data_IF_431344579101
#
_entry.id   IF_431344579101
#
_cell.length_a   1.000
_cell.length_b   1.000
_cell.length_c   1.000
_cell.angle_alpha   90.00
_cell.angle_beta   90.00
_cell.angle_gamma   90.00
#
_symmetry.space_group_name_H-M   'P 1'
#
loop_
_entity.id
_entity.type
_entity.pdbx_description
1 polymer ?
#
# COMPACT_ATOMS: atom_id res chain seq x y z
N UNK A 1 -14.13 -11.28 -23.26
CA UNK A 1 -14.14 -12.26 -22.16
C UNK A 1 -14.98 -12.22 -20.88
N UNK A 2 -16.48 -12.56 -20.78
CA UNK A 2 -16.87 -12.40 -19.86
C UNK A 2 -16.93 -13.92 -19.35
N UNK A 3 -15.57 -14.02 -18.03
CA UNK A 3 -15.50 -15.37 -17.20
C UNK A 3 -16.94 -15.89 -16.66
N UNK A 4 -18.18 -16.53 -17.48
CA UNK A 4 -19.00 -16.97 -17.16
C UNK A 4 -18.19 -18.37 -16.00
N UNK A 5 -19.08 -18.28 -15.09
CA UNK A 5 -19.09 -19.33 -13.98
C UNK A 5 -19.85 -20.61 -14.42
N UNK A 6 -19.12 -21.50 -14.81
CA UNK A 6 -19.81 -22.82 -15.71
C UNK A 6 -20.42 -23.30 -14.34
N UNK A 7 -21.49 -23.97 -14.30
CA UNK A 7 -22.22 -24.82 -13.60
C UNK A 7 -22.54 -25.70 -14.03
N UNK A 8 -22.21 -27.01 -13.56
CA UNK A 8 -22.61 -28.75 -14.24
C UNK A 8 -23.41 -29.07 -13.07
N UNK A 9 -24.68 -29.69 -13.52
CA UNK A 9 -25.43 -30.20 -12.39
C UNK A 9 -25.32 -31.71 -13.36
N UNK A 10 -25.10 -33.05 -12.50
CA UNK A 10 -25.47 -34.20 -13.32
C UNK A 10 -26.48 -34.98 -12.05
N UNK A 11 -27.73 -35.70 -12.25
CA UNK A 11 -27.98 -36.91 -11.87
C UNK A 11 -28.39 -37.66 -12.68
N UNK A 12 -28.48 -38.97 -11.65
CA UNK A 12 -28.32 -39.80 -12.15
C UNK A 12 -29.54 -40.87 -11.50
N UNK A 13 -29.63 -41.39 -12.15
CA UNK A 13 -31.08 -42.65 -11.13
C UNK A 13 -30.86 -43.81 -11.77
N UNK A 14 -31.15 -44.97 -11.49
CA UNK A 14 -30.88 -46.52 -11.89
C UNK A 14 -32.44 -47.11 -11.01
N UNK A 15 -32.76 -48.05 -11.83
CA UNK A 15 -34.16 -48.69 -11.49
C UNK A 15 -33.17 -50.56 -11.41
N UNK A 16 -33.28 -51.44 -10.54
CA UNK A 16 -32.90 -52.55 -10.45
C UNK A 16 -33.82 -53.74 -11.23
N UNK A 17 -34.45 -55.13 -11.38
CA UNK A 17 -35.15 -55.57 -12.11
C UNK A 17 -36.55 -54.70 -12.11
N UNK A 18 -37.06 -54.14 -11.99
CA UNK A 18 -38.18 -53.21 -11.73
C UNK A 18 -38.62 -51.97 -12.17
N UNK A 19 -39.72 -51.95 -13.38
CA UNK A 19 -39.69 -50.30 -13.81
C UNK A 19 -40.41 -49.72 -13.22
N UNK A 20 -39.87 -48.60 -12.72
CA UNK A 20 -40.03 -47.17 -12.30
C UNK A 20 -40.27 -46.04 -12.71
N UNK A 21 -41.34 -45.09 -12.66
CA UNK A 21 -41.15 -43.68 -13.50
C UNK A 21 -40.39 -42.92 -12.25
N UNK A 22 -38.93 -42.52 -12.75
CA UNK A 22 -38.39 -41.48 -11.88
C UNK A 22 -38.63 -40.64 -12.65
N UNK A 23 -39.39 -39.40 -11.78
CA UNK A 23 -39.20 -37.96 -12.48
C UNK A 23 -38.68 -36.94 -11.34
N UNK A 24 -37.23 -35.68 -11.58
CA UNK A 24 -37.13 -35.03 -10.90
C UNK A 24 -37.24 -33.24 -12.07
N UNK A 25 -38.46 -32.86 -10.99
CA UNK A 25 -38.46 -31.63 -11.35
C UNK A 25 -37.44 -30.44 -10.50
N UNK A 26 -37.00 -29.77 -11.42
CA UNK A 26 -36.52 -28.48 -11.28
C UNK A 26 -37.22 -27.27 -10.85
N UNK A 27 -36.86 -26.94 -9.23
CA UNK A 27 -37.67 -25.41 -9.29
C UNK A 27 -36.87 -24.55 -9.70
N UNK A 28 -37.07 -23.29 -9.27
CA UNK A 28 -36.09 -22.12 -9.99
C UNK A 28 -34.65 -22.19 -8.96
N UNK A 29 -33.70 -21.80 -9.97
CA UNK A 29 -32.48 -21.66 -9.56
C UNK A 29 -31.81 -20.45 -9.75
N UNK A 30 -31.78 -19.59 -8.69
CA UNK A 30 -31.60 -18.01 -8.49
C UNK A 30 -29.83 -18.40 -8.13
N UNK A 31 -29.10 -17.40 -8.59
CA UNK A 31 -27.53 -17.13 -8.60
C UNK A 31 -27.44 -15.92 -8.49
N UNK A 32 -26.36 -15.46 -7.96
CA UNK A 32 -26.28 -13.69 -7.93
C UNK A 32 -24.36 -13.97 -8.39
N UNK A 33 -23.90 -13.30 -9.56
CA UNK A 33 -23.06 -12.78 -9.89
C UNK A 33 -22.37 -12.28 -8.44
N UNK A 34 -21.09 -12.26 -8.32
CA UNK A 34 -20.20 -11.71 -7.79
C UNK A 34 -18.98 -11.16 -8.34
N UNK A 35 -18.94 -9.81 -7.96
CA UNK A 35 -18.13 -8.75 -8.44
C UNK A 35 -16.87 -8.69 -7.34
N UNK A 36 -15.76 -7.83 -7.62
CA UNK A 36 -14.45 -7.73 -7.18
C UNK A 36 -14.03 -6.20 -7.54
N UNK A 37 -13.57 -5.75 -6.50
CA UNK A 37 -13.09 -3.96 -6.29
C UNK A 37 -11.96 -3.77 -5.59
N UNK A 38 -10.79 -3.59 -6.38
CA UNK A 38 -9.57 -3.50 -5.66
C UNK A 38 -9.18 -1.71 -5.11
N UNK A 39 -9.05 -1.53 -3.88
CA UNK A 39 -8.72 -0.55 -3.01
C UNK A 39 -7.45 0.09 -2.90
N UNK A 40 -6.57 0.96 -3.66
CA UNK A 40 -5.62 1.59 -3.55
C UNK A 40 -5.04 2.53 -2.82
N UNK A 41 -3.89 2.92 -1.87
CA UNK A 41 -3.59 3.96 -1.24
C UNK A 41 -2.34 4.21 -1.64
N UNK A 42 -1.78 4.82 -1.94
CA UNK A 42 -0.63 5.45 -3.08
C UNK A 42 0.16 6.33 -2.24
N UNK A 43 1.30 6.52 -2.84
CA UNK A 43 1.99 7.77 -2.62
C UNK A 43 1.66 8.49 -3.96
N UNK A 44 1.66 9.58 -4.01
CA UNK A 44 1.12 9.99 -4.73
C UNK A 44 2.60 11.21 -6.05
N UNK A 45 3.95 11.11 -5.12
CA UNK A 45 5.00 11.42 -6.20
C UNK A 45 5.49 10.07 -6.75
N UNK A 46 5.27 8.83 -5.97
CA UNK A 46 6.32 7.41 -5.97
C UNK A 46 5.18 6.83 -7.13
N UNK A 47 4.00 6.41 -6.61
CA UNK A 47 2.80 5.79 -7.35
C UNK A 47 2.88 4.35 -6.38
N UNK A 48 3.57 4.28 -5.21
CA UNK A 48 3.75 2.90 -4.79
C UNK A 48 2.64 2.86 -3.93
N UNK A 49 2.07 1.97 -3.37
CA UNK A 49 1.00 1.67 -2.25
C UNK A 49 2.18 1.80 -1.02
N UNK A 50 1.37 2.83 -0.17
CA UNK A 50 1.78 2.81 1.22
C UNK A 50 1.34 1.82 1.90
N UNK A 51 0.43 0.89 1.80
CA UNK A 51 -0.32 0.07 2.87
C UNK A 51 -0.96 -1.45 1.49
N UNK A 52 -0.95 -2.39 2.06
CA UNK A 52 -1.35 -3.06 1.28
C UNK A 52 -2.83 -3.11 0.34
N UNK A 53 -3.10 -3.25 -0.80
CA UNK A 53 -4.24 -2.49 -1.31
C UNK A 53 -5.42 -3.72 -0.82
N UNK A 54 -6.59 -3.25 -1.01
CA UNK A 54 -7.98 -3.76 -0.13
C UNK A 54 -8.69 -4.64 -1.03
N UNK A 55 -9.09 -5.70 -1.14
CA UNK A 55 -10.09 -6.64 -2.11
C UNK A 55 -11.63 -6.10 -1.15
N UNK A 56 -12.34 -5.70 -2.31
CA UNK A 56 -13.78 -5.74 -1.60
C UNK A 56 -14.33 -6.72 -2.80
N UNK A 57 -14.68 -7.27 -1.55
CA UNK A 57 -16.17 -8.53 -2.99
C UNK A 57 -17.44 -8.38 -2.41
N UNK A 58 -18.63 -8.47 -3.28
CA UNK A 58 -20.01 -9.12 -3.50
C UNK A 58 -20.44 -8.74 -4.50
N UNK A 59 -21.97 -8.87 -4.26
CA UNK A 59 -22.94 -9.05 -5.47
C UNK A 59 -22.66 -8.02 -6.48
N UNK A 60 -22.90 -8.02 -7.68
CA UNK A 60 -22.93 -6.99 -8.83
C UNK A 60 -23.83 -6.31 -8.41
N UNK A 61 -24.38 -5.38 -8.72
CA UNK A 61 -24.97 -3.89 -8.50
C UNK A 61 -24.82 -3.99 -6.74
N UNK A 62 -24.39 -4.44 -6.30
CA UNK A 62 -24.69 -4.25 -4.66
C UNK A 62 -23.61 -3.13 -4.41
N UNK A 63 -23.94 -1.74 -3.59
CA UNK A 63 -23.29 -0.32 -3.41
C UNK A 63 -22.64 -0.74 -2.09
N UNK A 64 -20.93 -0.60 -2.22
CA UNK A 64 -20.22 -0.92 -1.24
C UNK A 64 -19.91 0.49 -0.14
N UNK A 65 -19.78 0.50 1.08
CA UNK A 65 -18.19 1.21 1.64
C UNK A 65 -17.40 1.10 1.24
N UNK A 66 -16.62 2.63 1.26
CA UNK A 66 -14.91 2.11 0.96
C UNK A 66 -14.48 3.37 1.81
N UNK A 67 -13.30 2.74 2.77
CA UNK A 67 -12.71 3.58 3.45
C UNK A 67 -11.76 4.31 3.20
N UNK A 68 -11.51 5.56 3.00
CA UNK A 68 -10.05 6.06 2.59
C UNK A 68 -9.32 5.83 3.69
N UNK A 69 -9.38 5.55 4.67
CA UNK A 69 -7.79 5.28 5.41
C UNK A 69 -7.31 6.97 6.36
N UNK A 70 -8.19 7.60 6.54
CA UNK A 70 -7.96 9.13 6.18
C UNK A 70 -6.88 8.95 7.68
N UNK A 71 -7.34 8.76 8.45
CA UNK A 71 -6.73 8.91 10.18
C UNK A 71 -5.79 8.09 10.07
N UNK A 72 -5.31 6.43 9.86
CA UNK A 72 -4.78 5.85 9.53
C UNK A 72 -3.80 6.29 8.83
N UNK A 73 -3.68 6.77 7.58
CA UNK A 73 -2.73 7.17 7.32
C UNK A 73 -2.08 8.34 7.78
N UNK A 74 -2.66 9.44 7.86
CA UNK A 74 -2.42 10.71 9.23
C UNK A 74 -1.33 10.66 9.76
N UNK A 75 -1.96 9.45 11.14
CA UNK A 75 -1.16 9.09 11.70
C UNK A 75 0.05 8.29 11.66
N UNK A 76 0.34 8.04 10.41
CA UNK A 76 1.51 7.49 9.59
C UNK A 76 2.34 8.52 9.09
N UNK A 77 1.94 9.68 9.32
CA UNK A 77 2.80 10.76 8.54
C UNK A 77 2.60 11.11 7.20
N UNK A 78 1.12 10.69 6.78
CA UNK A 78 0.85 11.00 5.47
C UNK A 78 -0.93 11.79 5.40
N UNK A 79 -0.69 12.44 4.03
CA UNK A 79 -1.68 14.08 4.04
C UNK A 79 -2.36 13.50 2.74
N UNK A 80 -3.88 13.27 2.74
CA UNK A 80 -4.56 12.99 1.37
C UNK A 80 -4.85 14.13 0.57
N UNK A 81 -4.49 13.34 -0.82
CA UNK A 81 -4.11 14.91 -1.84
C UNK A 81 -6.14 14.44 -2.43
N UNK A 82 -5.86 13.66 -3.35
CA UNK A 82 -6.87 13.13 -4.30
C UNK A 82 -7.27 11.21 -4.29
N UNK A 83 -8.39 11.29 -4.64
CA UNK A 83 -8.94 10.11 -5.51
C UNK A 83 -9.52 9.84 -6.89
N UNK A 84 -8.61 8.92 -7.35
CA UNK A 84 -8.34 8.36 -8.56
C UNK A 84 -9.32 6.94 -8.56
N UNK A 85 -10.43 7.40 -9.09
CA UNK A 85 -11.75 6.07 -9.24
C UNK A 85 -11.29 5.82 -10.72
N UNK A 86 -10.36 5.52 -11.28
CA UNK A 86 -10.23 5.43 -12.93
C UNK A 86 -11.59 4.41 -13.46
N UNK A 87 -12.05 4.43 -14.48
CA UNK A 87 -12.70 4.11 -14.84
C UNK A 87 -14.07 3.60 -14.31
N UNK A 88 -14.67 4.63 -13.43
CA UNK A 88 -15.86 4.29 -12.35
C UNK A 88 -16.60 5.29 -12.16
N UNK A 89 -17.92 5.54 -13.44
CA UNK A 89 -18.61 6.07 -12.20
C UNK A 89 -19.92 6.21 -12.04
N UNK A 90 -19.74 5.01 -11.13
CA UNK A 90 -20.26 3.88 -10.33
C UNK A 90 -19.37 4.31 -8.81
N UNK A 91 -18.37 4.93 -8.94
CA UNK A 91 -18.15 5.86 -7.12
C UNK A 91 -18.64 7.19 -6.90
N UNK A 92 -19.11 7.61 -5.70
CA UNK A 92 -19.27 8.79 -5.52
C UNK A 92 -19.06 8.65 -3.86
N UNK A 93 -18.30 10.14 -3.57
CA UNK A 93 -17.84 10.58 -2.60
C UNK A 93 -19.07 11.46 -1.80
N UNK A 94 -20.57 11.91 -2.34
CA UNK A 94 -21.77 12.77 -2.07
C UNK A 94 -22.54 12.60 -0.72
N UNK A 95 -21.90 11.58 0.19
CA UNK A 95 -22.59 11.12 1.39
C UNK A 95 -21.54 11.43 2.60
N UNK A 96 -20.39 11.90 2.58
CA UNK A 96 -19.26 11.91 3.31
C UNK A 96 -18.39 10.43 3.61
N UNK A 97 -19.73 9.23 3.09
CA UNK A 97 -18.57 8.02 3.05
C UNK A 97 -18.59 7.31 2.00
N UNK A 98 -17.56 7.12 1.13
CA UNK A 98 -17.09 7.03 0.25
C UNK A 98 -17.95 5.49 -0.56
N UNK A 99 -18.64 5.39 -1.46
CA UNK A 99 -19.59 4.11 -2.14
C UNK A 99 -18.78 3.75 -3.49
N UNK A 100 -19.17 2.65 -3.77
CA UNK A 100 -18.49 2.21 -4.93
C UNK A 100 -19.97 0.90 -5.23
N UNK A 101 -20.32 1.22 -6.42
CA UNK A 101 -21.54 0.78 -6.88
C UNK A 101 -20.43 -0.69 -7.80
N UNK A 102 -20.73 -1.90 -7.25
CA UNK A 102 -19.56 -3.25 -7.88
C UNK A 102 -20.66 -3.78 -9.37
N UNK A 103 -19.49 -3.89 -10.28
CA UNK A 103 -20.18 -4.41 -11.35
C UNK A 103 -19.24 -5.59 -11.60
N UNK A 104 -19.29 -6.33 -12.74
CA UNK A 104 -18.78 -7.89 -13.37
C UNK A 104 -17.75 -7.31 -13.85
N UNK A 105 -17.55 -6.38 -13.99
CA UNK A 105 -15.74 -5.64 -14.61
C UNK A 105 -15.04 -5.30 -13.49
N UNK A 106 -13.59 -5.61 -13.70
CA UNK A 106 -12.92 -5.05 -12.65
C UNK A 106 -12.58 -4.01 -12.41
N UNK A 107 -12.91 -3.12 -11.08
CA UNK A 107 -12.87 -1.96 -11.32
C UNK A 107 -11.42 -1.25 -9.53
N UNK A 108 -11.22 -0.30 -9.90
CA UNK A 108 -10.21 0.10 -9.11
C UNK A 108 -10.17 1.42 -8.48
N UNK A 109 -10.64 1.61 -7.39
CA UNK A 109 -10.21 2.99 -6.75
C UNK A 109 -9.06 3.20 -6.08
N UNK A 110 -8.12 4.22 -5.97
CA UNK A 110 -7.40 4.56 -5.44
C UNK A 110 -6.87 5.93 -5.16
N UNK A 111 -6.60 6.03 -3.58
CA UNK A 111 -6.73 7.32 -2.91
C UNK A 111 -5.18 7.60 -3.09
N UNK A 112 -4.90 9.05 -3.65
CA UNK A 112 -3.40 9.36 -3.13
C UNK A 112 -3.10 9.98 -2.39
N UNK A 113 -2.05 9.90 -1.58
CA UNK A 113 -1.61 10.72 -0.04
C UNK A 113 -0.32 11.08 -0.68
N UNK A 114 -0.17 11.95 -0.03
CA UNK A 114 1.63 12.78 0.26
C UNK A 114 2.01 12.80 1.21
N UNK A 115 3.43 12.55 1.58
CA UNK A 115 4.09 12.28 2.60
C UNK A 115 4.59 13.79 3.64
N UNK A 116 4.19 13.95 4.41
CA UNK A 116 4.37 15.38 4.88
C UNK A 116 5.11 15.42 6.68
N UNK A 117 6.10 14.06 6.68
CA UNK A 117 6.57 13.96 7.69
C UNK A 117 7.91 14.02 6.98
N UNK A 118 8.88 14.40 7.53
CA UNK A 118 10.46 14.58 7.02
C UNK A 118 11.03 13.81 7.39
N UNK A 119 12.29 13.13 6.95
CA UNK A 119 13.16 11.88 7.53
C UNK A 119 13.75 12.41 8.98
N UNK A 120 14.31 11.74 9.31
CA UNK A 120 15.01 11.57 11.14
C UNK A 120 16.43 11.25 10.38
N UNK A 121 17.19 11.94 11.32
CA UNK A 121 18.65 11.96 11.62
C UNK A 121 19.13 11.37 13.14
N UNK A 122 19.45 10.16 12.58
CA UNK A 122 20.52 9.52 13.99
C UNK A 122 22.27 9.81 14.03
N UNK A 123 23.00 10.23 14.75
CA UNK A 123 24.28 10.19 14.71
C UNK A 123 24.78 10.61 16.28
N UNK A 124 25.74 9.57 16.50
CA UNK A 124 26.46 9.20 18.10
C UNK A 124 27.50 10.42 18.05
N UNK A 125 27.81 10.87 19.02
CA UNK A 125 29.03 11.54 19.66
C UNK A 125 30.05 10.57 19.99
N UNK A 126 30.97 11.09 19.47
CA UNK A 126 32.62 10.98 20.42
C UNK A 126 33.73 11.95 20.50
N UNK A 127 34.43 12.02 21.25
CA UNK A 127 35.39 12.54 21.75
C UNK A 127 36.54 12.11 21.76
N UNK A 128 37.65 12.76 20.65
CA UNK A 128 38.97 12.33 20.51
C UNK A 128 40.38 13.42 20.84
N UNK A 129 41.42 13.08 20.91
CA UNK A 129 42.41 14.05 21.16
C UNK A 129 42.52 13.95 19.27
N UNK A 130 43.77 15.35 19.31
CA UNK A 130 43.95 16.06 18.24
C UNK A 130 44.93 14.82 17.75
N UNK A 131 45.07 14.51 16.10
CA UNK A 131 46.28 13.68 15.61
C UNK A 131 45.60 12.18 15.78
N UNK A 132 44.73 11.78 16.55
CA UNK A 132 44.00 10.31 16.65
C UNK A 132 42.89 10.03 15.76
N UNK A 133 42.93 9.13 15.23
CA UNK A 133 41.58 8.62 13.96
C UNK A 133 40.85 7.99 14.99
N UNK A 134 39.51 8.64 14.75
CA UNK A 134 38.24 8.48 15.08
C UNK A 134 37.72 7.05 14.74
N UNK A 135 37.04 6.26 15.83
CA UNK A 135 35.94 5.24 14.98
C UNK A 135 35.07 5.67 14.37
N UNK A 136 34.78 5.25 13.33
CA UNK A 136 33.58 5.17 12.11
C UNK A 136 32.64 5.79 13.09
N UNK A 137 31.51 6.68 12.71
CA UNK A 137 30.54 7.79 13.20
C UNK A 137 29.21 7.33 12.46
N UNK A 138 28.65 6.11 12.49
CA UNK A 138 27.31 6.37 11.23
C UNK A 138 26.46 6.91 11.46
N UNK A 139 26.22 7.77 10.79
CA UNK A 139 24.51 8.62 9.93
C UNK A 139 23.73 7.65 9.90
N UNK A 140 22.65 7.60 10.76
CA UNK A 140 21.15 6.78 10.41
C UNK A 140 20.28 7.55 9.88
N UNK A 141 19.74 7.36 8.70
CA UNK A 141 18.54 8.28 8.66
C UNK A 141 17.49 7.52 7.85
N UNK A 142 16.00 7.75 8.80
CA UNK A 142 14.90 6.99 8.36
C UNK A 142 13.75 8.10 7.90
N UNK A 143 12.98 7.33 7.13
CA UNK A 143 11.73 8.08 6.82
C UNK A 143 10.39 6.83 7.01
N UNK A 144 9.24 7.63 7.12
CA UNK A 144 7.85 6.78 6.85
C UNK A 144 7.77 6.42 4.84
N UNK A 145 8.11 7.29 4.36
CA UNK A 145 8.00 7.29 2.83
C UNK A 145 8.94 6.25 2.30
N UNK A 146 8.76 5.76 0.70
CA UNK A 146 9.87 5.14 0.46
C UNK A 146 10.28 5.59 -0.38
N UNK A 147 11.01 6.94 -0.30
CA UNK A 147 11.52 7.55 -1.30
C UNK A 147 12.55 7.47 -1.09
N UNK A 148 13.66 7.82 -1.87
CA UNK A 148 15.44 7.59 -1.69
C UNK A 148 15.96 9.15 -1.05
N UNK A 149 16.58 8.34 0.45
CA UNK A 149 17.33 9.53 1.15
C UNK A 149 18.53 9.87 0.34
N UNK A 150 18.80 11.16 0.83
CA UNK A 150 20.17 11.33 0.13
C UNK A 150 20.68 12.19 1.51
N UNK A 151 21.75 11.80 2.22
CA UNK A 151 22.79 12.23 3.35
C UNK A 151 24.08 13.33 2.42
N UNK A 152 23.72 14.65 3.55
CA UNK A 152 24.76 15.30 3.34
C UNK A 152 25.09 15.71 4.19
N UNK A 153 26.66 15.58 4.50
CA UNK A 153 27.49 16.33 5.85
C UNK A 153 28.23 18.07 5.47
N UNK A 154 28.60 18.53 5.92
CA UNK A 154 29.28 20.43 5.66
C UNK A 154 29.76 20.48 7.11
N UNK A 155 30.83 21.05 7.10
CA UNK A 155 31.11 21.80 8.61
C UNK A 155 31.85 21.10 9.06
N UNK A 156 32.48 19.43 8.64
CA UNK A 156 33.33 18.45 9.10
C UNK A 156 34.57 19.49 9.60
N UNK A 157 35.20 19.31 10.97
CA UNK A 157 36.46 19.08 11.28
C UNK A 157 37.70 19.20 10.34
N UNK A 158 38.47 19.95 9.94
CA UNK A 158 39.52 19.26 9.58
C UNK A 158 40.73 18.16 9.88
N UNK A 159 40.51 17.05 8.65
CA UNK A 159 40.92 15.71 8.88
C UNK A 159 40.00 14.92 8.96
N UNK A 160 38.56 15.47 8.98
CA UNK A 160 37.47 14.24 8.86
C UNK A 160 36.73 14.61 7.92
N UNK A 161 36.06 13.33 6.95
CA UNK A 161 35.49 13.27 5.85
C UNK A 161 34.34 12.54 5.77
N UNK A 162 33.22 12.90 5.20
CA UNK A 162 32.23 12.29 4.99
C UNK A 162 32.05 10.64 3.87
N UNK A 163 32.17 9.45 4.05
CA UNK A 163 32.50 8.89 3.27
C UNK A 163 30.60 8.29 2.78
N UNK A 164 29.59 9.01 1.35
CA UNK A 164 28.16 9.01 1.08
C UNK A 164 28.05 7.35 0.96
N UNK A 165 29.16 6.02 0.40
CA UNK A 165 28.81 4.75 0.20
C UNK A 165 28.34 4.04 1.60
N UNK A 166 28.85 4.33 2.78
CA UNK A 166 28.83 3.81 3.97
C UNK A 166 28.32 5.01 4.80
N UNK A 167 27.65 5.72 4.36
CA UNK A 167 27.06 6.86 5.20
C UNK A 167 27.78 6.86 6.55
N UNK A 168 29.12 7.12 6.92
CA UNK A 168 29.73 7.29 8.20
C UNK A 168 31.01 8.62 7.72
N UNK A 169 31.13 9.10 9.02
CA UNK A 169 32.37 10.00 9.24
C UNK A 169 33.44 9.48 9.56
N UNK A 170 34.64 9.31 8.68
CA UNK A 170 35.98 8.75 8.90
C UNK A 170 36.94 9.99 9.00
N UNK A 171 38.40 9.41 9.31
CA UNK A 171 39.46 10.31 9.69
C UNK A 171 40.46 10.70 10.96
N UNK A 172 41.34 11.44 10.90
CA UNK A 172 41.77 11.99 12.37
C UNK A 172 41.33 13.70 12.38
N UNK A 173 41.29 13.99 13.16
CA UNK A 173 41.17 15.76 13.41
C UNK A 173 42.29 16.40 13.51
N UNK A 174 42.80 17.05 13.10
CA UNK A 174 44.10 18.34 13.13
C UNK A 174 43.79 19.12 13.53
N UNK A 175 42.62 19.72 14.34
CA UNK A 175 42.85 20.58 14.76
C UNK A 175 41.62 20.70 15.99
N UNK A 176 41.24 21.48 17.29
CA UNK A 176 40.38 21.07 18.25
C UNK A 176 39.36 21.96 17.46
N UNK A 177 38.40 21.19 17.45
CA UNK A 177 36.46 21.82 16.99
C UNK A 177 35.51 20.74 18.30
N UNK A 178 34.54 21.53 18.14
CA UNK A 178 33.44 21.04 18.90
C UNK A 178 32.53 21.58 17.66
N UNK A 179 31.27 20.67 17.54
CA UNK A 179 30.11 20.50 16.94
C UNK A 179 29.30 20.28 18.02
#
# INVERSE_FOLDING_TARGET
NSGGTTFSLSMTASTGGAKNLQQVQFGTFEYTESAVAKVRYVDANTGKDIIPPKTIAGEVDATVNIDKQLNNLKNSGYSYVSTDALQNSNYSETSGTPTLKLTNSSQTVIYKFKDVQGPQISVDSQTREVGKTINPITITTTDNSKDVLTTTVTGLPSGLSFDQTTNTIIGTPSEVGTD
#
